data_IF_730529102935
#
_entry.id   IF_730529102935
#
_cell.length_a   1.000
_cell.length_b   1.000
_cell.length_c   1.000
_cell.angle_alpha   90.00
_cell.angle_beta   90.00
_cell.angle_gamma   90.00
#
_symmetry.space_group_name_H-M   'P 1'
#
loop_
_entity.id
_entity.type
_entity.pdbx_description
1 polymer ?
#
# COMPACT_ATOMS: atom_id res chain seq x y z
N UNK A 1 -17.80 8.79 -33.40
CA UNK A 1 -18.29 9.12 -31.97
C UNK A 1 -18.47 8.15 -30.80
N UNK A 2 -17.18 8.55 -29.55
CA UNK A 2 -17.32 8.08 -28.57
C UNK A 2 -18.87 7.98 -27.96
N UNK A 3 -19.00 6.34 -27.63
CA UNK A 3 -20.52 6.57 -27.02
C UNK A 3 -20.58 6.81 -25.82
N UNK A 4 -21.23 8.05 -25.45
CA UNK A 4 -21.64 8.58 -24.38
C UNK A 4 -21.61 7.38 -22.91
N UNK A 5 -20.78 8.12 -21.81
CA UNK A 5 -20.80 7.38 -20.63
C UNK A 5 -22.25 7.26 -20.14
N UNK A 6 -22.62 6.71 -19.19
CA UNK A 6 -23.98 6.66 -18.62
C UNK A 6 -23.67 5.90 -17.67
N UNK A 7 -23.24 4.78 -17.21
CA UNK A 7 -22.64 3.49 -16.00
C UNK A 7 -21.70 3.25 -15.89
N UNK A 8 -21.00 3.60 -14.90
CA UNK A 8 -19.31 3.06 -14.23
C UNK A 8 -19.92 1.99 -13.14
N UNK A 9 -18.88 1.28 -12.98
CA UNK A 9 -18.59 0.12 -12.30
C UNK A 9 -17.35 0.40 -11.59
N UNK A 10 -17.37 0.34 -10.33
CA UNK A 10 -16.05 -0.09 -9.32
C UNK A 10 -16.14 -0.76 -8.60
N UNK A 11 -14.89 -0.98 -8.24
CA UNK A 11 -14.07 -2.03 -7.79
C UNK A 11 -12.51 -2.38 -6.75
N UNK A 12 -12.41 -2.59 -5.68
CA UNK A 12 -11.18 -2.56 -5.34
C UNK A 12 -10.67 -3.93 -4.48
N UNK A 13 -9.35 -3.98 -5.23
CA UNK A 13 -8.40 -5.27 -5.34
C UNK A 13 -7.15 -4.93 -3.81
N UNK A 14 -6.72 -6.05 -4.00
CA UNK A 14 -5.54 -6.32 -3.14
C UNK A 14 -5.96 -5.97 -1.02
N UNK A 15 -4.54 -5.69 -0.77
CA UNK A 15 -5.06 -5.15 0.71
C UNK A 15 -5.82 -3.62 0.57
N UNK A 16 -6.28 -3.38 1.66
CA UNK A 16 -7.02 -2.43 1.95
C UNK A 16 -6.13 -0.88 2.58
N UNK A 17 -6.08 0.07 2.34
CA UNK A 17 -5.65 1.00 2.64
C UNK A 17 -6.69 2.13 3.54
N UNK A 18 -5.93 3.39 4.44
CA UNK A 18 -6.49 4.23 4.21
C UNK A 18 -6.89 5.22 3.05
N UNK A 19 -8.59 5.81 2.99
CA UNK A 19 -8.88 6.61 2.27
C UNK A 19 -9.32 6.20 0.81
N UNK A 20 -9.85 4.76 0.53
CA UNK A 20 -10.06 3.49 0.04
C UNK A 20 -11.84 4.36 -0.14
N UNK A 21 -12.55 4.50 1.14
CA UNK A 21 -14.04 4.96 0.96
C UNK A 21 -13.94 6.25 0.73
N UNK A 22 -12.54 7.56 1.35
CA UNK A 22 -13.11 8.59 0.34
C UNK A 22 -12.68 8.34 -1.14
N UNK A 23 -11.81 8.05 -1.69
CA UNK A 23 -11.85 7.64 -3.53
C UNK A 23 -13.34 7.36 -4.02
N UNK A 24 -14.00 5.93 -3.42
CA UNK A 24 -15.32 5.86 -3.35
C UNK A 24 -16.12 6.79 -3.93
N UNK A 25 -16.18 7.55 -2.36
CA UNK A 25 -17.62 8.58 -2.31
C UNK A 25 -17.38 9.03 -3.22
N UNK A 26 -15.98 9.90 -3.55
CA UNK A 26 -15.69 10.93 -3.95
C UNK A 26 -15.44 11.14 -6.09
N UNK A 27 -15.49 9.86 -6.09
CA UNK A 27 -16.07 9.31 -7.44
C UNK A 27 -17.10 8.94 -7.88
N UNK A 28 -18.23 8.66 -7.05
CA UNK A 28 -19.49 8.25 -6.92
C UNK A 28 -20.13 9.64 -7.12
N UNK A 29 -19.91 10.64 -6.14
CA UNK A 29 -20.77 11.68 -6.09
C UNK A 29 -20.28 12.55 -7.26
N UNK A 30 -19.26 13.03 -7.83
CA UNK A 30 -18.43 13.40 -9.21
C UNK A 30 -19.54 12.66 -10.39
N UNK A 31 -19.21 11.25 -10.36
CA UNK A 31 -20.38 10.76 -11.10
C UNK A 31 -21.54 11.20 -11.30
N UNK A 32 -22.35 11.38 -10.22
CA UNK A 32 -23.75 11.32 -10.30
C UNK A 32 -24.00 12.74 -10.39
N UNK A 33 -23.92 13.90 -9.32
CA UNK A 33 -23.64 15.36 -9.45
C UNK A 33 -23.23 15.89 -10.64
N UNK A 34 -21.96 15.66 -11.50
CA UNK A 34 -21.12 16.76 -12.29
C UNK A 34 -21.31 16.05 -13.91
N UNK A 35 -21.71 14.63 -13.64
CA UNK A 35 -22.24 13.90 -15.17
C UNK A 35 -23.30 12.88 -15.63
N UNK A 36 -23.61 12.94 -14.49
CA UNK A 36 -25.04 12.49 -14.32
C UNK A 36 -25.37 10.75 -14.98
N UNK A 37 -24.16 10.66 -14.13
CA UNK A 37 -23.69 8.46 -14.66
C UNK A 37 -24.81 7.45 -13.18
N UNK A 38 -24.92 6.23 -13.78
CA UNK A 38 -25.12 5.79 -12.67
C UNK A 38 -24.16 4.67 -12.26
N UNK A 39 -24.13 4.45 -10.71
CA UNK A 39 -22.43 4.24 -9.91
C UNK A 39 -23.18 2.77 -9.48
N UNK A 40 -22.34 1.60 -9.27
CA UNK A 40 -22.11 0.50 -9.00
C UNK A 40 -21.01 0.10 -8.73
N UNK A 41 -20.98 -0.47 -7.34
CA UNK A 41 -20.08 -1.48 -6.82
C UNK A 41 -19.55 -2.73 -6.84
N UNK A 42 -18.57 -3.54 -7.44
CA UNK A 42 -18.55 -5.00 -7.19
C UNK A 42 -17.74 -5.47 -5.49
N UNK A 43 -18.34 -5.69 -4.79
CA UNK A 43 -18.54 -6.32 -3.65
C UNK A 43 -17.17 -7.64 -3.61
N UNK A 44 -16.13 -7.45 -2.56
CA UNK A 44 -15.25 -8.71 -2.79
C UNK A 44 -13.71 -8.38 -4.28
N UNK A 45 -13.76 -7.26 -5.07
CA UNK A 45 -13.37 -6.99 -5.81
C UNK A 45 -13.38 -7.79 -7.19
N UNK A 46 -12.40 -8.12 -7.83
CA UNK A 46 -12.67 -9.35 -8.86
C UNK A 46 -13.63 -10.41 -8.46
N UNK A 47 -13.36 -10.84 -7.45
CA UNK A 47 -14.80 -12.16 -7.27
C UNK A 47 -15.86 -11.28 -7.59
N UNK A 48 -16.36 -10.09 -7.13
CA UNK A 48 -17.86 -9.62 -7.18
C UNK A 48 -17.92 -9.34 -8.87
N UNK A 49 -17.09 -9.21 -9.54
CA UNK A 49 -17.23 -8.82 -10.81
C UNK A 49 -17.23 -10.70 -11.47
N UNK A 50 -16.67 -11.63 -11.20
CA UNK A 50 -16.64 -12.98 -11.47
C UNK A 50 -18.55 -13.20 -11.31
N UNK A 51 -18.89 -13.04 -10.16
CA UNK A 51 -19.79 -13.54 -9.51
C UNK A 51 -21.11 -12.86 -10.05
N UNK A 52 -20.86 -11.69 -10.79
CA UNK A 52 -21.85 -10.69 -10.90
C UNK A 52 -22.69 -9.77 -9.65
N UNK A 53 -21.39 -9.78 -8.43
CA UNK A 53 -22.20 -9.29 -7.46
C UNK A 53 -21.62 -8.25 -6.61
N UNK A 54 -22.64 -6.93 -6.87
CA UNK A 54 -22.57 -5.69 -6.62
C UNK A 54 -23.82 -5.01 -6.11
N UNK A 55 -23.43 -3.99 -5.25
CA UNK A 55 -23.96 -2.79 -4.93
C UNK A 55 -24.77 -1.27 -6.02
N UNK A 56 -25.53 -1.06 -5.41
CA UNK A 56 -25.99 0.17 -5.97
C UNK A 56 -24.90 1.27 -4.86
N UNK A 57 -24.40 2.30 -6.04
CA UNK A 57 -23.60 3.48 -5.06
C UNK A 57 -24.53 4.65 -5.07
N UNK A 58 -25.33 5.11 -4.20
CA UNK A 58 -26.16 6.14 -4.71
C UNK A 58 -25.16 7.49 -3.39
N UNK A 59 -26.02 8.91 -3.57
CA UNK A 59 -25.34 9.75 -3.09
C UNK A 59 -25.17 9.20 -1.67
N UNK A 60 -26.58 9.18 -1.08
CA UNK A 60 -27.11 8.88 0.61
C UNK A 60 -25.84 7.50 1.35
N UNK A 61 -25.99 6.46 0.61
CA UNK A 61 -24.96 5.59 0.16
C UNK A 61 -23.53 5.84 0.81
N UNK A 62 -23.03 6.57 0.33
CA UNK A 62 -21.24 7.24 0.16
C UNK A 62 -21.30 8.82 1.12
N UNK A 63 -21.97 9.04 1.41
CA UNK A 63 -22.08 10.88 2.30
C UNK A 63 -20.87 10.15 3.44
N UNK A 64 -21.17 9.08 4.18
CA UNK A 64 -20.55 9.39 5.34
C UNK A 64 -19.21 8.58 5.52
N UNK A 65 -19.26 7.41 4.16
CA UNK A 65 -18.05 6.72 4.67
C UNK A 65 -16.51 7.22 4.31
N UNK A 66 -16.21 8.98 3.97
CA UNK A 66 -15.04 9.56 3.72
C UNK A 66 -13.90 9.46 4.83
N UNK A 67 -14.11 9.25 6.41
CA UNK A 67 -13.40 9.10 7.13
C UNK A 67 -13.38 7.69 7.88
N UNK A 68 -13.93 6.72 7.19
CA UNK A 68 -13.91 5.36 7.63
C UNK A 68 -12.88 4.70 6.77
N UNK A 69 -11.94 4.02 7.88
CA UNK A 69 -10.70 3.28 7.60
C UNK A 69 -11.58 1.54 6.82
N UNK A 70 -11.05 1.08 5.75
CA UNK A 70 -11.19 -0.17 4.70
C UNK A 70 -11.80 0.12 4.25
N UNK A 71 -12.60 -0.45 3.55
CA UNK A 71 -13.75 -0.45 1.99
C UNK A 71 -14.98 -1.11 2.19
N UNK A 72 -16.05 -0.13 2.27
CA UNK A 72 -17.59 -1.06 2.17
C UNK A 72 -17.53 -1.98 0.86
N UNK A 73 -16.89 -1.74 0.12
CA UNK A 73 -17.09 -2.82 -1.05
C UNK A 73 -16.21 -4.19 -0.21
N UNK A 74 -15.60 -4.66 0.63
CA UNK A 74 -14.55 -5.79 0.44
C UNK A 74 -13.54 -5.55 -0.18
N UNK A 75 -12.72 -6.35 -0.04
CA UNK A 75 -11.27 -6.37 -0.79
C UNK A 75 -10.99 -8.11 -0.98
N UNK A 76 -10.47 -8.55 -2.13
CA UNK A 76 -9.90 -9.65 -2.24
C UNK A 76 -8.42 -9.48 -2.93
N UNK A 77 -7.45 -9.92 -1.88
CA UNK A 77 -5.94 -10.02 -1.66
C UNK A 77 -5.68 -11.51 -2.99
N UNK A 78 -6.52 -11.80 -3.38
CA UNK A 78 -6.24 -13.56 -3.98
C UNK A 78 -6.75 -13.65 -5.49
N UNK A 79 -7.80 -12.61 -5.84
CA UNK A 79 -8.77 -13.12 -6.80
C UNK A 79 -8.01 -12.22 -7.95
N UNK A 80 -7.54 -12.68 -9.40
CA UNK A 80 -7.57 -12.80 -10.71
C UNK A 80 -8.50 -13.37 -11.53
N UNK A 81 -8.96 -12.34 -12.42
CA UNK A 81 -9.91 -12.98 -13.40
C UNK A 81 -9.02 -13.79 -14.48
N UNK A 82 -7.71 -13.61 -14.82
CA UNK A 82 -7.00 -13.66 -16.31
C UNK A 82 -5.81 -15.22 -15.50
N UNK A 83 -6.18 -15.59 -13.77
CA UNK A 83 -5.74 -16.83 -13.26
C UNK A 83 -6.11 -16.65 -12.39
N UNK A 84 -7.59 -17.04 -12.34
CA UNK A 84 -8.52 -16.88 -11.49
C UNK A 84 -8.29 -18.89 -10.76
N UNK A 85 -8.78 -18.92 -9.65
CA UNK A 85 -8.72 -20.36 -8.99
C UNK A 85 -9.92 -20.71 -8.79
N UNK A 86 -10.48 -22.14 -9.59
CA UNK A 86 -11.56 -22.36 -9.44
C UNK A 86 -11.56 -24.20 -8.93
N UNK A 87 -12.70 -24.56 -8.59
CA UNK A 87 -12.44 -26.13 -8.22
C UNK A 87 -12.59 -26.83 -9.18
N UNK A 88 -11.63 -27.73 -9.67
CA UNK A 88 -11.53 -28.55 -10.89
C UNK A 88 -12.59 -29.82 -10.97
N UNK A 89 -13.59 -29.89 -10.15
CA UNK A 89 -14.97 -30.40 -10.37
C UNK A 89 -14.26 -32.22 -9.68
N UNK A 90 -13.70 -32.39 -9.65
CA UNK A 90 -12.38 -33.10 -8.69
C UNK A 90 -12.09 -33.19 -6.90
N UNK A 91 -12.71 -32.41 -6.42
CA UNK A 91 -11.92 -31.83 -4.92
C UNK A 91 -10.78 -31.40 -5.15
N UNK A 92 -10.18 -30.59 -6.11
CA UNK A 92 -8.82 -30.30 -6.27
C UNK A 92 -9.19 -28.75 -6.62
N UNK A 93 -7.93 -27.74 -6.91
CA UNK A 93 -8.19 -26.24 -7.11
C UNK A 93 -7.63 -26.24 -8.49
N UNK A 94 -7.83 -25.68 -9.40
CA UNK A 94 -7.22 -25.26 -10.67
C UNK A 94 -6.92 -24.09 -11.03
N UNK A 95 -5.83 -23.36 -11.53
CA UNK A 95 -6.27 -22.07 -11.77
C UNK A 95 -6.52 -21.62 -13.34
N UNK A 96 -7.35 -20.68 -14.11
CA UNK A 96 -8.06 -20.92 -15.27
C UNK A 96 -8.37 -18.96 -15.36
N UNK A 97 -8.46 -18.68 -16.67
CA UNK A 97 -8.73 -17.81 -17.34
C UNK A 97 -10.37 -17.90 -17.41
N UNK A 98 -11.01 -16.80 -16.60
CA UNK A 98 -12.53 -16.53 -16.63
C UNK A 98 -12.87 -15.46 -16.49
N UNK A 99 -11.47 -14.78 -17.29
CA UNK A 99 -12.09 -12.83 -17.51
C UNK A 99 -13.09 -12.66 -18.52
N UNK A 100 -13.50 -13.75 -19.35
CA UNK A 100 -14.24 -13.58 -20.35
C UNK A 100 -15.74 -13.33 -19.69
N UNK A 101 -16.30 -14.12 -18.67
CA UNK A 101 -17.59 -14.06 -17.69
C UNK A 101 -17.52 -12.72 -17.26
N UNK A 102 -16.01 -12.12 -17.04
CA UNK A 102 -16.28 -10.94 -16.30
C UNK A 102 -16.64 -9.33 -17.07
N UNK A 103 -15.79 -9.79 -18.60
CA UNK A 103 -16.24 -8.92 -19.96
C UNK A 103 -18.40 -9.14 -20.25
N UNK A 104 -18.18 -10.29 -20.20
CA UNK A 104 -20.10 -10.81 -19.99
C UNK A 104 -20.62 -9.93 -19.16
N UNK A 105 -20.73 -10.22 -17.83
CA UNK A 105 -21.23 -9.42 -16.73
C UNK A 105 -21.26 -7.66 -17.05
N UNK A 106 -20.08 -7.35 -17.40
CA UNK A 106 -20.04 -5.71 -17.49
C UNK A 106 -21.04 -5.01 -18.73
N UNK A 107 -21.25 -6.17 -19.68
CA UNK A 107 -21.96 -5.90 -20.66
C UNK A 107 -23.43 -6.65 -20.19
N UNK A 108 -23.83 -7.37 -20.18
CA UNK A 108 -24.76 -7.40 -19.28
C UNK A 108 -25.92 -6.47 -18.14
N UNK A 109 -24.66 -5.99 -17.63
CA UNK A 109 -25.44 -4.88 -16.84
C UNK A 109 -25.22 -3.43 -17.16
N UNK A 110 -24.80 -3.43 -18.32
CA UNK A 110 -24.63 -2.22 -19.02
C UNK A 110 -23.85 -1.43 -18.86
N UNK A 111 -22.51 -1.84 -18.20
CA UNK A 111 -21.30 -0.60 -17.72
C UNK A 111 -20.49 -0.21 -18.91
N UNK A 112 -20.42 0.95 -19.27
CA UNK A 112 -19.54 1.54 -20.02
C UNK A 112 -18.32 1.64 -19.42
N UNK A 113 -17.50 1.63 -18.39
CA UNK A 113 -16.43 2.00 -17.67
C UNK A 113 -16.33 1.13 -16.62
N UNK A 114 -15.29 0.62 -16.45
CA UNK A 114 -15.04 -0.06 -15.25
C UNK A 114 -13.44 0.37 -14.52
N UNK A 115 -13.66 1.21 -13.26
CA UNK A 115 -12.40 1.88 -12.67
C UNK A 115 -12.44 0.59 -11.30
N UNK A 116 -10.84 0.97 -11.69
CA UNK A 116 -10.16 -0.36 -10.97
C UNK A 116 -9.19 0.52 -9.44
N UNK A 117 -9.27 0.42 -8.14
CA UNK A 117 -9.12 0.73 -7.60
C UNK A 117 -7.86 -0.22 -6.89
N UNK A 118 -7.08 0.21 -6.72
CA UNK A 118 -5.47 -1.26 -6.86
C UNK A 118 -3.97 -1.04 -6.70
N UNK A 119 -3.51 -2.10 -6.19
CA UNK A 119 -1.92 -1.73 -6.58
C UNK A 119 -1.35 -2.21 -7.77
N UNK A 120 -0.23 -2.79 -7.82
CA UNK A 120 0.39 -3.48 -8.88
C UNK A 120 0.17 -4.92 -9.35
N UNK A 121 -0.45 -5.58 -8.31
CA UNK A 121 -1.22 -6.86 -9.17
C UNK A 121 -2.41 -6.34 -9.29
N UNK A 122 -3.49 -6.05 -8.94
CA UNK A 122 -4.75 -5.34 -8.78
C UNK A 122 -5.10 -4.48 -10.52
N UNK A 123 -3.83 -3.37 -10.62
CA UNK A 123 -3.28 -2.62 -11.93
C UNK A 123 -3.31 -4.00 -13.42
N UNK A 124 -2.56 -4.78 -12.91
CA UNK A 124 -1.91 -5.60 -13.63
C UNK A 124 -3.59 -6.36 -14.66
N UNK A 125 -4.16 -6.74 -14.03
CA UNK A 125 -5.68 -7.30 -14.28
C UNK A 125 -6.31 -6.06 -14.84
N UNK A 126 -6.29 -4.67 -14.20
CA UNK A 126 -6.91 -3.64 -15.07
C UNK A 126 -6.39 -3.26 -16.31
N UNK A 127 -4.60 -3.25 -16.98
CA UNK A 127 -4.30 -3.39 -18.30
C UNK A 127 -4.73 -4.58 -19.12
N UNK A 128 -4.80 -5.84 -18.72
CA UNK A 128 -5.65 -6.90 -19.39
C UNK A 128 -6.72 -6.65 -20.05
N UNK A 129 -7.99 -6.17 -18.67
CA UNK A 129 -9.24 -5.90 -19.12
C UNK A 129 -9.16 -4.89 -20.45
N UNK A 130 -8.11 -3.90 -20.23
CA UNK A 130 -8.41 -2.56 -21.46
C UNK A 130 -7.85 -3.20 -22.50
N UNK A 131 -6.56 -4.44 -22.73
CA UNK A 131 -6.35 -5.20 -24.28
C UNK A 131 -7.46 -6.33 -24.26
N UNK A 132 -8.74 -6.51 -23.50
CA UNK A 132 -10.08 -7.30 -23.82
C UNK A 132 -11.33 -6.18 -24.66
N UNK A 133 -10.73 -5.06 -24.88
CA UNK A 133 -11.36 -3.77 -25.42
C UNK A 133 -12.47 -3.72 -24.14
N UNK A 134 -12.31 -3.58 -22.95
CA UNK A 134 -12.81 -2.86 -22.01
C UNK A 134 -12.23 -1.56 -21.28
N UNK A 135 -13.66 -0.58 -21.51
CA UNK A 135 -13.03 0.78 -21.40
C UNK A 135 -12.59 1.11 -19.52
N UNK A 136 -11.31 0.81 -19.49
CA UNK A 136 -10.78 0.86 -17.82
C UNK A 136 -10.05 2.16 -17.53
N UNK A 137 -10.52 2.61 -16.47
CA UNK A 137 -9.77 3.46 -15.27
C UNK A 137 -9.30 3.35 -14.42
N UNK A 138 -7.76 3.35 -14.27
CA UNK A 138 -7.08 3.17 -12.70
C UNK A 138 -6.92 3.91 -11.80
N UNK A 139 -6.81 3.51 -10.87
CA UNK A 139 -6.78 4.39 -9.53
C UNK A 139 -5.89 3.73 -8.96
N UNK A 140 -4.82 4.43 -8.23
CA UNK A 140 -3.71 3.43 -7.79
C UNK A 140 -3.90 3.35 -6.21
N UNK A 141 -4.06 2.57 -5.57
CA UNK A 141 -4.00 2.49 -4.22
C UNK A 141 -2.94 1.12 -3.41
N UNK A 142 -1.97 1.80 -2.98
CA UNK A 142 -0.84 1.23 -2.10
C UNK A 142 -0.59 2.37 -0.97
N UNK A 143 -0.56 1.94 0.12
CA UNK A 143 0.03 2.47 1.77
C UNK A 143 1.70 2.60 1.60
N UNK A 144 2.36 1.65 0.95
CA UNK A 144 3.96 1.71 0.83
C UNK A 144 4.80 2.90 -0.19
N UNK A 145 3.57 3.57 -0.38
CA UNK A 145 3.86 4.57 -1.59
C UNK A 145 5.09 3.95 -2.81
N UNK A 146 5.18 3.13 -3.01
CA UNK A 146 5.85 2.11 -3.73
C UNK A 146 5.44 2.03 -5.59
N UNK A 147 4.65 3.19 -6.11
CA UNK A 147 4.22 2.93 -7.50
C UNK A 147 5.21 4.25 -8.05
N UNK A 148 5.93 3.78 -8.88
CA UNK A 148 7.22 4.56 -9.88
C UNK A 148 6.39 5.65 -10.73
N UNK A 149 4.59 5.56 -11.01
CA UNK A 149 4.19 6.41 -12.06
C UNK A 149 3.94 7.97 -11.32
N UNK A 150 3.80 8.17 -9.72
CA UNK A 150 2.76 9.01 -9.33
C UNK A 150 4.19 9.24 -8.07
N UNK A 151 3.76 10.49 -7.19
CA UNK A 151 4.33 11.08 -6.20
C UNK A 151 3.95 10.66 -4.83
N UNK A 152 2.52 10.51 -4.80
CA UNK A 152 2.01 10.20 -3.46
C UNK A 152 0.88 9.24 -3.72
N UNK A 153 0.82 7.95 -2.65
CA UNK A 153 -0.50 7.63 -2.91
C UNK A 153 -1.24 7.83 -1.76
N UNK A 154 -3.21 7.49 -1.98
CA UNK A 154 -3.84 7.53 -0.81
C UNK A 154 -3.25 6.58 0.23
N UNK A 155 -3.49 7.08 1.58
CA UNK A 155 -3.27 5.83 2.67
C UNK A 155 -1.47 6.09 3.47
N UNK A 156 -1.04 6.28 2.42
CA UNK A 156 0.77 6.53 2.54
C UNK A 156 0.91 7.60 4.07
N UNK A 157 0.23 8.78 3.98
CA UNK A 157 0.32 9.70 5.09
C UNK A 157 -0.63 9.41 6.76
N UNK A 158 -1.55 8.58 6.32
CA UNK A 158 -1.84 7.67 7.42
C UNK A 158 -1.37 6.60 7.96
N UNK A 159 -0.95 5.98 7.01
CA UNK A 159 -0.17 4.68 7.57
C UNK A 159 1.34 5.41 8.38
N UNK A 160 1.78 6.24 8.02
CA UNK A 160 3.28 6.94 8.02
C UNK A 160 2.82 7.53 9.92
N UNK A 161 1.81 8.72 9.71
CA UNK A 161 1.20 8.93 10.70
C UNK A 161 0.74 7.84 12.24
N UNK A 162 0.21 6.97 11.90
CA UNK A 162 0.48 5.58 12.74
C UNK A 162 1.52 4.86 13.29
N UNK A 163 2.66 4.82 12.17
CA UNK A 163 3.82 4.44 12.81
C UNK A 163 4.76 5.04 13.43
N UNK A 164 4.45 6.80 13.33
CA UNK A 164 5.36 7.48 14.28
C UNK A 164 4.65 7.87 15.98
N UNK A 165 3.29 7.24 16.08
CA UNK A 165 2.82 7.50 17.15
C UNK A 165 3.35 6.28 17.63
N UNK A 166 3.54 5.05 17.19
CA UNK A 166 3.90 3.48 17.74
C UNK A 166 5.28 4.26 18.05
N UNK A 167 5.96 4.80 17.16
CA UNK A 167 7.42 5.21 17.61
C UNK A 167 7.61 5.93 18.90
N UNK A 168 6.67 6.94 18.57
CA UNK A 168 6.56 8.03 19.73
C UNK A 168 6.43 7.27 21.26
N UNK A 169 5.08 6.52 21.35
CA UNK A 169 4.94 5.66 22.27
C UNK A 169 5.95 5.20 23.19
N UNK A 170 6.46 4.01 22.00
CA UNK A 170 8.13 3.22 22.38
C UNK A 170 9.15 4.38 23.19
N UNK A 171 9.01 5.37 22.62
CA UNK A 171 10.34 6.56 23.11
C UNK A 171 10.22 6.61 24.69
N UNK A 172 8.79 6.40 25.60
CA UNK A 172 8.30 6.93 26.40
C UNK A 172 8.93 5.95 27.24
N UNK A 173 8.69 4.46 26.69
CA UNK A 173 9.02 3.51 27.41
C UNK A 173 10.56 2.69 27.50
N UNK A 174 10.99 3.39 26.15
CA UNK A 174 12.60 3.29 25.71
C UNK A 174 13.12 4.13 26.71
N UNK A 175 12.80 5.25 26.98
CA UNK A 175 14.01 5.98 27.67
C UNK A 175 13.52 5.50 29.65
N UNK A 176 12.38 5.27 29.66
CA UNK A 176 11.89 5.38 31.47
C UNK A 176 12.81 3.93 31.80
N UNK A 177 13.59 2.95 31.04
CA UNK A 177 13.40 1.75 31.05
C UNK A 177 15.17 1.80 30.72
N UNK A 178 15.70 2.59 30.15
CA UNK A 178 17.00 2.32 29.60
C UNK A 178 16.72 1.18 28.19
N UNK A 179 16.09 1.29 27.81
CA UNK A 179 15.83 -0.25 26.94
C UNK A 179 16.13 0.38 25.32
N UNK A 180 16.55 -0.80 24.71
CA UNK A 180 16.72 -0.43 23.08
C UNK A 180 15.09 -1.29 22.46
N UNK A 181 14.56 -0.92 21.92
CA UNK A 181 13.15 -1.11 21.21
C UNK A 181 12.77 -1.33 20.22
N UNK A 182 12.74 -2.35 19.49
CA UNK A 182 12.34 -2.36 18.07
C UNK A 182 11.33 -2.25 17.30
N UNK A 183 10.78 -1.69 16.61
CA UNK A 183 9.42 -1.47 15.91
C UNK A 183 9.21 -1.71 14.82
N UNK A 184 8.59 -3.03 14.49
CA UNK A 184 8.61 -3.81 13.21
C UNK A 184 7.21 -2.99 11.90
N UNK A 185 7.48 -2.39 11.12
CA UNK A 185 6.51 -1.60 10.41
C UNK A 185 6.68 -2.14 9.14
N UNK A 186 5.32 -2.07 8.26
CA UNK A 186 5.07 -2.14 6.65
C UNK A 186 6.39 -1.89 5.97
N UNK A 187 6.41 -2.53 5.02
CA UNK A 187 7.49 -1.67 4.10
C UNK A 187 8.29 -3.18 3.54
N UNK A 188 7.60 -3.91 2.51
CA UNK A 188 8.16 -5.23 1.87
C UNK A 188 9.38 -4.88 1.50
N UNK A 189 8.82 -4.34 0.32
CA UNK A 189 10.17 -3.92 -1.16
C UNK A 189 10.59 -2.60 -1.24
N UNK A 190 9.70 -1.90 -0.11
CA UNK A 190 10.38 0.00 -0.27
C UNK A 190 10.51 0.24 1.52
N UNK A 191 10.83 0.98 1.63
CA UNK A 191 11.44 1.16 2.95
C UNK A 191 10.59 2.53 3.46
N UNK A 192 9.87 3.47 2.46
CA UNK A 192 8.68 4.44 2.71
C UNK A 192 8.02 5.16 4.02
N UNK A 193 7.49 4.07 4.56
CA UNK A 193 6.62 4.35 5.31
C UNK A 193 7.55 4.06 6.56
N UNK A 194 8.81 2.97 6.67
CA UNK A 194 9.51 3.27 7.87
C UNK A 194 10.73 3.97 7.70
N UNK A 195 10.96 4.75 6.87
CA UNK A 195 11.76 6.00 7.00
C UNK A 195 10.98 7.61 7.30
N UNK A 196 10.09 7.73 6.90
CA UNK A 196 9.19 8.86 7.36
C UNK A 196 8.68 8.39 8.39
N UNK A 197 8.28 7.09 9.32
CA UNK A 197 7.84 7.20 10.74
C UNK A 197 9.21 7.33 11.65
N UNK A 198 10.19 6.84 10.84
CA UNK A 198 11.27 6.50 11.78
C UNK A 198 11.52 8.11 11.95
N UNK A 199 11.87 9.15 11.00
CA UNK A 199 12.38 10.44 11.09
C UNK A 199 11.18 11.56 11.87
N UNK A 200 10.11 10.93 11.84
CA UNK A 200 8.98 11.97 12.34
C UNK A 200 9.18 11.62 13.91
N UNK A 201 8.83 10.19 14.84
CA UNK A 201 8.99 9.49 15.53
C UNK A 201 10.53 9.57 16.23
N UNK A 202 11.26 10.17 15.74
CA UNK A 202 12.76 10.53 16.33
C UNK A 202 13.47 9.15 16.49
N UNK A 203 13.09 7.82 15.70
CA UNK A 203 14.33 6.79 16.10
C UNK A 203 15.45 7.08 16.04
N UNK A 204 16.74 6.39 16.61
CA UNK A 204 17.53 6.07 16.62
C UNK A 204 18.42 5.33 15.41
N UNK A 205 17.66 4.73 15.14
CA UNK A 205 18.32 3.67 14.05
C UNK A 205 17.06 3.68 12.72
N UNK A 206 16.83 3.23 11.87
CA UNK A 206 15.51 2.86 10.69
C UNK A 206 16.86 1.93 9.86
N UNK A 207 15.90 0.77 9.82
CA UNK A 207 16.55 -0.26 8.85
C UNK A 207 15.43 -0.79 7.86
N UNK A 208 15.91 -0.32 6.53
CA UNK A 208 14.86 -0.02 5.65
C UNK A 208 15.26 -1.40 4.31
N UNK A 209 14.39 -2.17 3.76
CA UNK A 209 14.94 -2.86 2.35
C UNK A 209 15.71 -2.27 1.53
N UNK A 210 15.95 -0.88 1.33
CA UNK A 210 17.45 -0.34 0.12
C UNK A 210 18.75 -0.56 0.81
N UNK A 211 18.81 -0.42 2.31
CA UNK A 211 19.90 -0.66 2.77
C UNK A 211 20.44 -1.37 3.50
N UNK A 212 20.45 -2.21 3.52
CA UNK A 212 21.18 -3.46 4.19
C UNK A 212 22.68 -3.34 5.23
N UNK A 213 21.85 -3.73 6.52
CA UNK A 213 22.50 -3.50 7.74
C UNK A 213 23.31 -5.10 8.40
N UNK A 214 24.70 -4.49 9.27
CA UNK A 214 24.93 -5.53 9.88
C UNK A 214 24.14 -5.20 11.65
N UNK A 215 24.54 -6.24 12.46
CA UNK A 215 24.29 -6.38 13.61
C UNK A 215 25.44 -5.40 14.39
N UNK A 216 26.46 -5.47 13.98
CA UNK A 216 27.94 -5.09 14.81
C UNK A 216 27.45 -3.29 14.37
N UNK A 217 27.26 -2.84 13.09
CA UNK A 217 26.58 -1.05 13.01
C UNK A 217 25.66 -1.09 13.50
N UNK A 218 24.12 -1.68 13.83
CA UNK A 218 23.60 -1.48 14.41
C UNK A 218 23.70 -1.52 15.99
N UNK A 219 24.61 -2.08 16.83
CA UNK A 219 25.11 -1.95 18.21
C UNK A 219 26.07 -0.86 18.43
N UNK A 220 26.85 -0.50 17.43
CA UNK A 220 27.68 0.68 17.30
C UNK A 220 26.79 2.12 17.35
N UNK A 221 25.74 2.21 16.82
CA UNK A 221 25.17 2.90 16.31
C UNK A 221 23.94 3.40 18.18
N UNK A 222 23.60 2.35 18.78
CA UNK A 222 22.83 1.86 19.88
C UNK A 222 24.33 2.76 21.12
N UNK A 223 25.31 2.13 20.75
CA UNK A 223 26.68 2.50 22.04
C UNK A 223 26.75 3.60 21.97
N UNK A 224 26.95 4.93 20.42
CA UNK A 224 27.18 5.72 20.12
C UNK A 224 26.37 7.02 20.71
N UNK A 225 24.95 6.48 20.91
CA UNK A 225 23.69 6.89 21.78
C UNK A 225 23.40 6.71 23.36
N UNK A 226 24.24 5.55 23.80
CA UNK A 226 24.82 5.91 25.44
C UNK A 226 25.28 7.12 25.70
N UNK A 227 27.06 6.86 24.82
CA UNK A 227 27.99 7.64 24.90
C UNK A 227 27.46 9.08 24.75
N UNK A 228 26.15 9.30 24.47
CA UNK A 228 26.03 10.99 23.92
C UNK A 228 24.67 10.87 25.49
N UNK A 229 24.21 10.32 26.77
CA UNK A 229 23.92 10.24 27.50
C UNK A 229 22.58 10.00 27.28
N UNK A 230 22.18 9.12 25.72
CA UNK A 230 21.18 8.53 25.98
C UNK A 230 20.76 7.27 26.15
N UNK A 231 20.84 6.66 27.18
CA UNK A 231 20.85 5.31 27.54
C UNK A 231 19.99 4.44 26.92
N UNK A 232 18.81 4.88 25.74
CA UNK A 232 17.54 4.25 24.90
C UNK A 232 17.84 4.69 23.80
N UNK A 233 17.25 3.43 22.98
CA UNK A 233 16.94 3.89 21.69
C UNK A 233 15.78 2.84 21.06
N UNK A 234 14.79 3.70 20.59
CA UNK A 234 14.43 3.06 19.76
C UNK A 234 14.60 2.90 18.02
N UNK A 235 14.61 1.25 17.59
CA UNK A 235 15.02 1.08 16.00
C UNK A 235 13.87 0.82 15.29
N UNK A 236 13.31 1.55 14.49
CA UNK A 236 12.60 1.76 13.33
C UNK A 236 13.23 0.44 12.45
N UNK A 237 11.90 -0.55 12.34
CA UNK A 237 12.33 -1.69 11.19
C UNK A 237 11.43 -2.29 10.21
N UNK A 238 11.86 -1.79 8.86
CA UNK A 238 10.86 -2.20 7.86
C UNK A 238 10.95 -3.75 7.94
N UNK A 239 9.29 -4.65 7.76
CA UNK A 239 9.51 -6.03 7.63
C UNK A 239 10.57 -6.09 5.94
N UNK A 240 10.56 -5.50 4.99
CA UNK A 240 11.14 -6.12 3.98
C UNK A 240 12.72 -6.03 5.00
N UNK A 241 13.58 -4.70 5.35
CA UNK A 241 14.92 -4.58 6.14
C UNK A 241 15.61 -6.30 5.90
N UNK A 242 17.10 -5.93 5.40
CA UNK A 242 17.81 -7.64 5.05
C UNK A 242 18.97 -6.78 5.41
N UNK A 243 20.01 -8.11 6.09
CA UNK A 243 21.37 -8.13 6.38
C UNK A 243 22.18 -7.76 5.40
N UNK A 244 23.33 -7.26 5.65
CA UNK A 244 24.20 -7.31 4.59
C UNK A 244 24.81 -8.29 3.75
N UNK A 245 24.77 -9.53 4.58
CA UNK A 245 24.66 -10.60 3.85
C UNK A 245 23.84 -11.55 2.36
N UNK A 246 22.63 -10.26 2.68
CA UNK A 246 21.55 -10.89 1.58
C UNK A 246 20.53 -11.74 2.12
N UNK A 247 20.71 -12.09 3.58
CA UNK A 247 19.47 -12.45 4.81
C UNK A 247 18.46 -11.81 4.79
N UNK A 248 17.13 -12.28 4.04
CA UNK A 248 16.01 -12.14 4.25
C UNK A 248 14.64 -13.03 5.30
N UNK A 249 14.14 -12.33 6.05
CA UNK A 249 13.60 -12.59 7.22
C UNK A 249 12.18 -13.20 6.74
N UNK A 250 12.16 -14.35 7.00
CA UNK A 250 10.09 -14.60 6.21
C UNK A 250 9.96 -15.16 7.53
N UNK A 251 8.86 -14.93 7.31
CA UNK A 251 7.59 -15.23 9.23
C UNK A 251 7.23 -16.42 8.61
N UNK A 252 6.68 -16.26 7.16
CA UNK A 252 5.53 -17.70 6.71
C UNK A 252 5.92 -17.74 5.52
N UNK A 253 4.86 -18.85 4.78
CA UNK A 253 4.88 -19.43 3.54
C UNK A 253 3.77 -19.56 3.53
N UNK A 254 2.79 -19.26 2.03
CA UNK A 254 1.32 -19.88 1.88
C UNK A 254 1.12 -20.14 0.45
N UNK A 255 1.04 -21.19 0.40
CA UNK A 255 1.41 -21.40 -1.09
C UNK A 255 0.08 -21.46 -2.25
N UNK A 256 -1.01 -20.99 -1.60
CA UNK A 256 -2.31 -20.66 -2.37
C UNK A 256 -2.21 -18.88 -2.16
N UNK A 257 -1.38 -18.17 -2.21
CA UNK A 257 -1.15 -16.91 -2.43
C UNK A 257 -0.64 -16.16 -3.32
N UNK A 258 -0.78 -15.32 -4.01
CA UNK A 258 -0.25 -15.13 -5.07
C UNK A 258 1.04 -14.01 -5.02
N UNK A 259 0.79 -13.81 -3.89
CA UNK A 259 2.57 -13.75 -2.97
C UNK A 259 2.92 -14.60 -1.79
N UNK A 260 3.46 -15.56 -2.22
CA UNK A 260 3.43 -16.87 -1.08
C UNK A 260 3.99 -16.11 -0.19
N UNK A 261 5.26 -15.70 -0.38
CA UNK A 261 6.54 -15.33 1.04
C UNK A 261 5.46 -14.38 1.78
N UNK A 262 5.51 -14.75 2.77
CA UNK A 262 5.28 -13.59 4.17
C UNK A 262 6.50 -13.17 5.04
N UNK A 263 7.01 -11.68 4.79
CA UNK A 263 7.71 -11.20 5.69
C UNK A 263 7.36 -10.81 7.00
N UNK A 264 8.37 -10.86 7.55
CA UNK A 264 7.99 -10.25 9.02
C UNK A 264 8.76 -11.47 9.94
N UNK A 265 9.11 -11.23 11.64
CA UNK A 265 9.41 -11.03 12.68
C UNK A 265 10.86 -10.99 12.47
N UNK A 266 11.45 -10.50 11.25
CA UNK A 266 12.83 -9.37 11.20
C UNK A 266 13.08 -8.61 12.40
N UNK A 267 11.98 -7.82 13.81
CA UNK A 267 12.60 -7.43 14.31
C UNK A 267 12.58 -8.17 15.74
N UNK A 268 11.87 -9.21 15.49
CA UNK A 268 12.39 -10.77 16.79
C UNK A 268 13.54 -11.48 16.28
N UNK A 269 14.01 -11.52 15.11
CA UNK A 269 14.94 -12.41 15.30
C UNK A 269 16.34 -10.94 15.01
N UNK A 270 16.24 -9.94 15.00
CA UNK A 270 17.28 -8.72 15.71
C UNK A 270 17.49 -8.70 16.82
N UNK A 271 16.21 -8.56 17.71
CA UNK A 271 16.18 -8.64 19.19
C UNK A 271 17.22 -9.68 19.76
N UNK A 272 16.96 -11.11 18.96
CA UNK A 272 17.91 -12.05 19.65
C UNK A 272 19.65 -11.68 19.54
N UNK A 273 19.57 -11.59 18.00
CA UNK A 273 20.83 -10.77 17.60
C UNK A 273 21.48 -9.67 18.40
N UNK A 274 20.82 -8.67 18.53
CA UNK A 274 21.35 -8.08 19.23
C UNK A 274 21.51 -7.81 20.90
N UNK A 275 20.62 -8.85 21.68
CA UNK A 275 20.73 -9.28 23.14
C UNK A 275 22.15 -10.04 23.01
N UNK A 276 22.77 -10.17 21.93
CA UNK A 276 24.20 -11.10 22.43
C UNK A 276 25.10 -10.24 22.24
N UNK A 277 25.23 -8.90 21.58
CA UNK A 277 26.12 -8.13 21.35
C UNK A 277 25.67 -7.00 22.25
N UNK A 278 24.88 -6.28 22.85
CA UNK A 278 24.69 -5.10 24.00
C UNK A 278 23.87 -5.98 25.24
N UNK A 279 24.49 -6.70 26.16
CA UNK A 279 23.72 -7.14 27.39
C UNK A 279 23.98 -6.52 28.54
N UNK A 280 24.05 -5.13 27.77
CA UNK A 280 23.84 -3.87 29.27
C UNK A 280 22.14 -3.54 28.94
N UNK A 281 21.84 -3.72 27.96
CA UNK A 281 20.33 -3.15 27.44
C UNK A 281 19.16 -4.18 27.40
N UNK A 282 17.94 -4.04 28.39
CA UNK A 282 17.03 -5.43 27.43
C UNK A 282 16.81 -4.84 26.18
N UNK A 283 16.69 -5.88 25.30
CA UNK A 283 15.90 -5.64 23.84
C UNK A 283 14.42 -5.77 24.10
N UNK A 284 14.01 -5.18 23.33
CA UNK A 284 12.50 -5.67 22.78
C UNK A 284 12.10 -5.24 21.51
N UNK A 285 11.09 -6.49 21.05
CA UNK A 285 10.21 -5.85 19.74
C UNK A 285 9.01 -5.44 20.29
N UNK A 286 8.29 -4.93 19.04
CA UNK A 286 6.68 -4.35 19.19
C UNK A 286 6.49 -4.50 17.46
N UNK A 287 5.00 -5.43 17.01
CA UNK A 287 4.99 -5.67 15.56
C UNK A 287 3.32 -5.05 15.73
N UNK A 288 3.15 -3.73 15.25
CA UNK A 288 2.22 -3.14 15.07
C UNK A 288 0.63 -3.60 14.37
N UNK A 289 1.95 -4.32 13.11
CA UNK A 289 1.20 -5.25 12.55
C UNK A 289 -0.06 -4.18 11.03
N UNK A 290 -1.33 -4.82 11.36
CA UNK A 290 -2.16 -4.53 10.52
C UNK A 290 -2.98 -2.89 11.33
N UNK A 291 -2.58 -2.84 12.25
CA UNK A 291 -3.34 -1.82 12.53
C UNK A 291 -2.56 -0.10 12.07
N UNK A 292 -1.30 -0.57 11.50
CA UNK A 292 -0.92 0.59 10.39
C UNK A 292 -1.62 0.67 9.12
N UNK A 293 -2.67 -0.10 9.19
CA UNK A 293 -3.69 -0.14 8.05
C UNK A 293 -5.15 0.27 8.37
N UNK A 294 -5.45 0.19 9.34
CA UNK A 294 -6.81 0.57 9.90
C UNK A 294 -6.74 1.50 10.72
N UNK A 295 -7.77 2.03 11.31
CA UNK A 295 -8.12 3.48 11.23
C UNK A 295 -8.76 4.54 11.41
N UNK A 296 -8.44 5.82 11.55
CA UNK A 296 -8.99 7.07 11.09
C UNK A 296 -8.00 7.77 10.00
N UNK A 297 -8.48 7.91 8.71
CA UNK A 297 -8.16 8.40 7.66
C UNK A 297 -7.22 9.92 8.10
N UNK A 298 -5.97 10.14 8.00
CA UNK A 298 -5.64 11.72 7.69
C UNK A 298 -6.39 12.68 6.95
N UNK A 299 -6.40 14.20 7.31
CA UNK A 299 -6.76 15.21 6.66
C UNK A 299 -5.89 14.90 5.22
N UNK A 300 -4.73 14.56 5.08
CA UNK A 300 -4.15 14.99 3.67
C UNK A 300 -4.80 13.92 3.17
N UNK A 301 -4.74 12.35 3.79
CA UNK A 301 -5.13 11.77 2.53
C UNK A 301 -6.64 11.85 2.36
N UNK A 302 -6.90 12.29 2.96
CA UNK A 302 -8.48 12.75 2.97
C UNK A 302 -8.97 13.45 1.48
N UNK A 303 -8.39 14.70 1.50
CA UNK A 303 -7.87 15.72 0.41
C UNK A 303 -7.14 14.90 -0.69
N UNK A 304 -6.57 14.13 -0.62
CA UNK A 304 -5.91 13.55 -1.88
C UNK A 304 -6.44 12.70 -2.37
N UNK A 305 -7.29 11.75 -1.38
CA UNK A 305 -8.61 10.62 -2.17
C UNK A 305 -9.28 11.45 -3.11
N UNK A 306 -10.04 12.57 -2.35
CA UNK A 306 -10.73 13.40 -3.02
C UNK A 306 -10.71 14.13 -4.48
N UNK A 307 -9.10 14.39 -4.11
CA UNK A 307 -8.44 14.70 -5.60
C UNK A 307 -8.30 13.75 -6.52
N UNK A 308 -8.22 12.66 -6.23
CA UNK A 308 -7.69 11.11 -7.29
C UNK A 308 -9.00 10.85 -7.28
N UNK A 309 -9.66 10.71 -6.44
CA UNK A 309 -11.68 10.13 -7.00
C UNK A 309 -12.26 11.32 -8.03
N UNK A 310 -11.65 12.75 -7.99
CA UNK A 310 -12.69 13.64 -9.02
C UNK A 310 -11.49 13.58 -10.64
N UNK A 311 -10.18 13.55 -10.48
CA UNK A 311 -9.46 13.14 -11.34
C UNK A 311 -9.65 11.97 -12.35
N UNK A 312 -10.56 10.82 -11.57
CA UNK A 312 -11.02 9.41 -11.80
C UNK A 312 -12.35 9.99 -13.03
N UNK A 313 -12.74 10.67 -12.39
CA UNK A 313 -14.41 10.88 -13.13
C UNK A 313 -13.76 11.97 -14.53
N UNK A 314 -13.02 12.42 -13.97
CA UNK A 314 -12.49 13.91 -15.18
C UNK A 314 -12.11 12.81 -16.15
N UNK A 315 -11.27 11.96 -16.27
CA UNK A 315 -10.86 11.25 -17.76
C UNK A 315 -11.55 10.26 -18.23
N UNK A 316 -12.46 9.60 -16.73
CA UNK A 316 -13.85 8.94 -17.78
C UNK A 316 -14.16 9.63 -18.77
N UNK A 317 -15.29 10.75 -18.47
CA UNK A 317 -15.98 11.66 -19.30
C UNK A 317 -14.94 12.31 -20.59
N UNK A 318 -13.75 12.66 -20.18
CA UNK A 318 -12.62 13.15 -21.56
C UNK A 318 -12.34 11.80 -22.23
N UNK A 319 -12.53 10.39 -21.80
CA UNK A 319 -12.21 9.56 -22.86
C UNK A 319 -11.03 8.57 -22.92
N UNK A 320 -10.18 9.39 -21.53
CA UNK A 320 -9.03 8.86 -21.56
C UNK A 320 -8.67 7.58 -20.60
N UNK A 321 -9.64 6.79 -21.58
CA UNK A 321 -9.42 5.03 -20.97
C UNK A 321 -8.10 4.24 -21.40
N UNK A 322 -7.20 3.45 -20.61
CA UNK A 322 -6.87 2.54 -20.58
C UNK A 322 -5.55 3.41 -19.90
N UNK A 323 -5.96 4.25 -18.86
CA UNK A 323 -4.92 4.84 -18.19
C UNK A 323 -5.36 4.76 -16.33
N UNK A 324 -4.39 5.12 -15.72
CA UNK A 324 -4.11 5.61 -14.37
C UNK A 324 -3.71 7.17 -13.99
N UNK A 325 -4.95 7.07 -13.12
CA UNK A 325 -4.43 8.99 -11.92
C UNK A 325 -3.51 8.72 -11.42
N UNK A 326 -2.61 9.87 -11.68
CA UNK A 326 -1.46 9.97 -11.00
C UNK A 326 -1.33 11.47 -10.50
N UNK A 327 -0.32 11.91 -9.65
CA UNK A 327 0.05 13.05 -9.05
C UNK A 327 1.49 13.68 -9.33
N UNK A 328 1.83 14.32 -9.77
CA UNK A 328 3.18 14.84 -10.31
C UNK A 328 3.27 16.11 -9.33
N UNK A 329 4.28 16.11 -8.26
CA UNK A 329 3.91 17.40 -7.45
C UNK A 329 2.73 18.01 -6.87
N UNK A 330 2.01 19.14 -7.28
CA UNK A 330 0.58 19.32 -7.19
C UNK A 330 0.18 19.38 -7.63
N UNK A 331 0.44 18.61 -9.11
CA UNK A 331 -0.84 18.66 -10.16
C UNK A 331 -0.95 17.16 -10.35
N UNK A 332 -2.81 16.90 -10.60
CA UNK A 332 -3.63 15.74 -11.11
C UNK A 332 -2.93 15.04 -12.08
N UNK A 333 -2.41 14.32 -12.84
CA UNK A 333 -2.33 14.11 -14.39
C UNK A 333 -2.96 11.95 -14.30
N UNK A 334 -2.53 11.69 -15.45
CA UNK A 334 -2.04 10.33 -15.82
C UNK A 334 -1.45 9.51 -16.48
N UNK A 335 -1.30 8.53 -16.38
CA UNK A 335 -0.46 7.95 -17.61
C UNK A 335 -0.74 6.16 -17.96
N UNK A 336 -0.42 5.76 -18.83
CA UNK A 336 -1.07 4.39 -19.10
C UNK A 336 -0.97 3.52 -18.57
N UNK A 337 -1.78 2.52 -17.97
CA UNK A 337 -1.55 1.09 -17.69
C UNK A 337 -0.63 0.12 -17.95
N UNK A 338 -0.36 0.87 -19.45
CA UNK A 338 1.00 -0.26 -19.79
C UNK A 338 2.41 0.15 -18.89
N UNK A 339 2.35 1.56 -19.10
CA UNK A 339 3.88 2.60 -18.85
C UNK A 339 3.90 1.60 -17.16
N UNK A 340 2.82 1.60 -16.17
CA UNK A 340 2.98 1.50 -15.08
C UNK A 340 3.23 0.26 -14.36
N UNK A 341 2.41 -0.98 -15.26
CA UNK A 341 2.41 -2.13 -14.90
C UNK A 341 4.11 -2.89 -16.30
N UNK A 342 4.46 -2.12 -16.67
CA UNK A 342 5.61 -2.09 -17.67
C UNK A 342 7.12 -1.66 -16.68
N UNK A 343 6.61 -1.09 -15.79
CA UNK A 343 8.00 -0.29 -14.99
C UNK A 343 7.93 -1.31 -14.22
N UNK A 344 7.18 -1.78 -13.27
CA UNK A 344 6.34 -2.60 -12.30
C UNK A 344 7.67 -4.27 -12.72
N UNK A 345 7.25 -3.98 -13.96
CA UNK A 345 7.79 -5.30 -14.39
C UNK A 345 9.28 -5.84 -14.55
N UNK A 346 9.94 -4.58 -15.14
CA UNK A 346 10.78 -4.40 -15.14
C UNK A 346 11.91 -3.90 -13.88
N UNK A 347 10.65 -3.75 -12.65
CA UNK A 347 11.77 -4.15 -11.03
C UNK A 347 11.81 -2.43 -11.20
N UNK A 348 11.54 -1.62 -11.49
CA UNK A 348 11.26 0.28 -11.52
C UNK A 348 9.98 0.12 -10.34
N UNK A 349 10.40 -0.34 -9.44
CA UNK A 349 9.16 0.30 -8.04
C UNK A 349 9.68 1.60 -7.98
N UNK A 350 8.97 2.60 -7.23
CA UNK A 350 9.41 3.34 -6.07
C UNK A 350 9.86 2.74 -4.85
N UNK A 351 11.34 2.35 -5.06
CA UNK A 351 12.13 2.67 -3.85
C UNK A 351 12.64 4.11 -3.24
N UNK A 352 13.16 4.07 -2.21
CA UNK A 352 14.13 4.98 -0.99
C UNK A 352 15.37 4.95 -2.21
N UNK A 353 15.94 6.18 -2.79
CA UNK A 353 17.50 6.28 -2.87
C UNK A 353 17.64 6.19 -1.94
N UNK A 354 19.02 5.51 -1.55
CA UNK A 354 19.78 5.09 -0.32
C UNK A 354 20.92 6.90 -0.44
N UNK A 355 20.58 7.14 -1.52
CA UNK A 355 21.88 8.55 -1.32
C UNK A 355 20.49 10.17 -1.48
N UNK A 356 19.38 9.76 -1.31
CA UNK A 356 18.49 10.53 -1.41
C UNK A 356 18.57 11.91 -0.72
N UNK A 357 17.79 12.93 -0.52
CA UNK A 357 17.74 13.88 0.17
C UNK A 357 17.36 13.19 1.63
N UNK A 358 15.93 12.30 1.77
CA UNK A 358 15.89 12.52 2.89
C UNK A 358 16.32 11.03 3.55
N UNK A 359 17.26 10.37 3.47
CA UNK A 359 18.03 9.53 3.85
C UNK A 359 19.14 10.48 4.22
N UNK A 360 19.85 11.03 3.38
CA UNK A 360 21.10 12.36 4.03
C UNK A 360 20.70 12.88 4.89
N UNK A 361 19.21 13.69 4.86
CA UNK A 361 18.65 14.40 5.91
C UNK A 361 18.74 13.34 7.53
N UNK A 362 18.20 12.20 7.56
CA UNK A 362 17.99 11.33 8.32
C UNK A 362 19.41 10.76 9.30
N UNK A 363 20.57 10.53 8.45
CA UNK A 363 21.89 10.72 8.43
C UNK A 363 22.36 12.03 9.62
N UNK A 364 22.23 13.15 8.71
CA UNK A 364 22.31 14.33 9.26
C UNK A 364 22.02 15.19 10.87
N UNK A 365 20.67 14.43 11.24
CA UNK A 365 20.02 14.34 12.14
C UNK A 365 20.38 13.09 13.36
N UNK A 366 21.49 12.19 12.96
CA UNK A 366 21.76 11.55 13.53
C UNK A 366 21.49 9.81 13.58
N UNK A 367 20.34 9.65 12.95
CA UNK A 367 19.28 8.54 11.85
C UNK A 367 20.75 7.52 11.83
N UNK A 368 21.12 6.16 12.48
CA UNK A 368 21.83 5.46 11.89
C UNK A 368 20.64 4.49 10.83
N UNK A 369 21.12 3.95 9.50
CA UNK A 369 20.86 2.80 8.99
C UNK A 369 21.09 1.70 9.27
N UNK A 370 22.43 1.01 9.68
CA UNK A 370 23.30 0.28 10.48
C UNK A 370 24.20 0.04 9.18
N UNK A 371 24.45 0.54 8.26
CA UNK A 371 25.24 0.25 7.38
C UNK A 371 26.91 0.84 7.75
N UNK A 372 26.83 2.20 8.85
CA UNK A 372 28.22 2.54 8.71
C UNK A 372 28.85 2.61 10.72
#
# INVERSE_FOLDING_TARGET
MSKEVKKIALLSGGGDCPGLNAVIRTLTKTAIEKYGWEVIGFVYGYRGLYTNNYINLTLDKVENIYKEGGTILYSSNKDNLFDYLVDDGQGGKVKKDVSDVGVENLKKDGVDVLVILGGDGTLTSARDFSRKGVNVVGVPKTMDNDLASTDVTYGFMSAMSVGTEFIDRLQTTAKSHHRVILCELMGRDAGWITLYAGLAGNAGVCLIPEIPFTVENVAKAVKKRDEAGLPYTVIAVAEGARYADGTKVIGKIVEDSPEPVRLGGIAKQLEEDLEKVIPNHEVRSVNPGHIIRGGDISAYDRILSIRYGVAAADLINEGHFGNVVTINGDKMGYTSLEEVIGAAKVGQQKHVDPNGELVKAAKAVGISFGDE
#
